data_IF_878038692254
#
_entry.id   IF_878038692254
#
_cell.length_a   1.000
_cell.length_b   1.000
_cell.length_c   1.000
_cell.angle_alpha   90.00
_cell.angle_beta   90.00
_cell.angle_gamma   90.00
#
_symmetry.space_group_name_H-M   'P 1'
#
loop_
_entity.id
_entity.type
_entity.pdbx_description
1 polymer ?
#
# COMPACT_ATOMS: atom_id res chain seq x y z
N UNK A 1 -12.08 14.21 13.38
CA UNK A 1 -11.00 12.95 13.98
C UNK A 1 -10.49 12.35 13.43
N UNK A 2 -8.85 12.65 13.02
CA UNK A 2 -8.28 11.27 12.36
C UNK A 2 -8.24 9.86 13.20
N UNK A 3 -8.12 9.22 12.35
CA UNK A 3 -8.31 7.73 12.59
C UNK A 3 -6.77 7.35 12.92
N UNK A 4 -5.97 6.53 13.99
CA UNK A 4 -4.76 6.53 14.21
C UNK A 4 -4.63 4.85 13.20
N UNK A 5 -3.46 5.17 12.57
CA UNK A 5 -3.31 4.17 11.95
C UNK A 5 -2.20 3.20 13.66
N UNK A 6 -2.58 2.21 13.87
CA UNK A 6 -1.44 1.61 14.74
C UNK A 6 -0.01 0.50 13.81
N UNK A 7 1.05 1.30 14.40
CA UNK A 7 2.44 0.59 13.80
C UNK A 7 2.46 -0.92 13.83
N UNK A 8 2.03 -1.82 14.91
CA UNK A 8 1.83 -3.06 14.52
C UNK A 8 -0.06 -3.50 14.64
N UNK A 9 -0.31 -4.64 14.15
CA UNK A 9 -1.45 -5.38 14.33
C UNK A 9 -1.60 -5.95 15.25
N UNK A 10 -2.70 -5.88 15.86
CA UNK A 10 -3.19 -6.80 17.67
C UNK A 10 -2.94 -8.21 17.34
N UNK A 11 -3.23 -9.11 15.89
CA UNK A 11 -2.92 -10.57 15.84
C UNK A 11 -1.33 -10.71 15.09
N UNK A 12 -0.64 -9.68 15.01
CA UNK A 12 0.84 -9.86 14.65
C UNK A 12 0.61 -10.31 13.40
N UNK A 13 0.14 -9.78 12.79
CA UNK A 13 0.13 -9.91 10.95
C UNK A 13 1.04 -8.62 10.80
N UNK A 14 1.87 -8.67 9.74
CA UNK A 14 2.71 -7.25 9.29
C UNK A 14 2.04 -6.46 8.34
N UNK A 15 0.86 -6.64 7.52
CA UNK A 15 -0.25 -6.01 7.17
C UNK A 15 -1.24 -5.45 7.31
N UNK A 16 -1.83 -6.30 8.68
CA UNK A 16 -3.36 -6.04 8.93
C UNK A 16 -3.42 -4.53 9.66
N UNK A 17 -2.64 -3.45 9.99
CA UNK A 17 -2.80 -2.40 10.25
C UNK A 17 -3.01 -1.14 9.11
N UNK A 18 -2.34 -2.00 8.29
CA UNK A 18 -2.91 -1.22 7.20
C UNK A 18 -4.53 -1.11 6.34
N UNK A 19 -5.07 -2.37 6.89
CA UNK A 19 -6.46 -2.48 6.42
C UNK A 19 -7.22 -0.99 6.92
N UNK A 20 -7.25 -0.90 7.59
CA UNK A 20 -8.49 0.90 7.41
C UNK A 20 -8.02 1.45 6.19
N UNK A 21 -6.84 1.88 5.51
CA UNK A 21 -6.20 2.35 4.85
C UNK A 21 -6.65 1.93 3.40
N UNK A 22 -6.72 0.94 3.21
CA UNK A 22 -6.93 -0.27 2.27
C UNK A 22 -8.44 -0.07 1.93
N UNK A 23 -9.47 0.00 3.39
CA UNK A 23 -11.03 -0.15 3.42
C UNK A 23 -11.16 1.39 2.73
N UNK A 24 -10.35 2.39 3.26
CA UNK A 24 -10.66 3.46 3.06
C UNK A 24 -10.51 3.98 1.44
N UNK A 25 -9.59 3.78 1.02
CA UNK A 25 -9.54 3.94 -0.39
C UNK A 25 -10.38 3.13 -1.37
N UNK A 26 -10.46 1.89 -0.97
CA UNK A 26 -12.03 1.15 -1.60
C UNK A 26 -13.09 1.86 -1.51
N UNK A 27 -13.37 2.75 -0.30
CA UNK A 27 -14.93 3.21 -0.34
C UNK A 27 -15.05 4.56 -1.29
N UNK A 28 -13.91 5.13 -1.29
CA UNK A 28 -13.41 6.18 -2.38
C UNK A 28 -13.76 6.06 -3.80
N UNK A 29 -13.58 4.54 -3.93
CA UNK A 29 -13.56 4.14 -5.41
C UNK A 29 -12.92 3.77 -6.33
N UNK A 30 -11.70 3.60 -5.11
CA UNK A 30 -10.18 3.11 -5.69
C UNK A 30 -10.48 1.70 -6.07
N UNK A 31 -9.76 1.15 -6.81
CA UNK A 31 -9.81 -0.46 -7.30
C UNK A 31 -8.95 -1.23 -7.21
N UNK A 32 -8.75 -2.30 -6.60
CA UNK A 32 -7.27 -3.39 -6.63
C UNK A 32 -6.88 -3.14 -8.08
N UNK A 33 -5.78 -2.97 -8.34
CA UNK A 33 -4.72 -3.25 -9.38
C UNK A 33 -4.87 -5.11 -9.70
N UNK A 34 -5.03 -5.53 -8.70
CA UNK A 34 -4.17 -7.22 -9.01
C UNK A 34 -4.92 -7.97 -7.81
N UNK A 35 -4.62 -8.88 -7.46
CA UNK A 35 -5.54 -9.43 -6.10
C UNK A 35 -5.53 -8.76 -4.98
N UNK A 36 -6.81 -8.87 -4.05
CA UNK A 36 -7.04 -7.71 -3.35
C UNK A 36 -6.69 -8.44 -1.86
N UNK A 37 -5.26 -8.65 -1.66
CA UNK A 37 -4.42 -8.50 -1.13
C UNK A 37 -2.56 -8.09 -1.05
N UNK A 38 -1.97 -8.23 -0.22
CA UNK A 38 -0.47 -7.92 -0.37
C UNK A 38 0.21 -9.32 -1.48
N UNK A 39 1.19 -8.40 -2.34
CA UNK A 39 1.65 -9.87 -2.92
C UNK A 39 3.33 -9.19 -2.60
N UNK A 40 3.88 -10.28 -2.55
CA UNK A 40 5.83 -10.09 -1.74
C UNK A 40 6.74 -10.29 -3.03
N UNK A 41 7.80 -9.48 -2.85
CA UNK A 41 8.56 -9.62 -4.11
C UNK A 41 9.59 -10.50 -3.66
N UNK A 42 10.39 -10.90 -4.42
CA UNK A 42 11.99 -11.51 -3.92
C UNK A 42 12.80 -11.51 -2.79
N UNK A 43 12.59 -9.72 -3.03
CA UNK A 43 13.23 -9.14 -1.49
C UNK A 43 12.52 -8.89 -0.01
N UNK A 44 10.73 -10.04 -0.51
CA UNK A 44 10.33 -9.69 0.89
C UNK A 44 9.23 -8.42 0.88
N UNK A 45 9.42 -6.97 0.28
CA UNK A 45 8.70 -6.27 -0.01
C UNK A 45 7.49 -6.57 -0.49
N UNK A 46 6.15 -6.61 0.75
CA UNK A 46 4.88 -6.36 0.45
C UNK A 46 4.30 -5.23 -0.01
N UNK A 47 3.60 -5.71 -1.41
CA UNK A 47 2.73 -4.45 -2.09
C UNK A 47 1.14 -4.55 -2.25
N UNK A 48 0.82 -3.77 -2.36
CA UNK A 48 -0.74 -3.84 -2.00
C UNK A 48 -1.13 -2.38 -3.27
N UNK A 49 -1.77 -3.13 -4.43
CA UNK A 49 -1.80 -1.94 -5.40
C UNK A 49 -3.26 -1.42 -5.92
N UNK A 50 -2.89 -0.20 -6.20
CA UNK A 50 -4.29 0.27 -7.06
C UNK A 50 -4.72 0.66 -8.26
N UNK A 51 -5.67 0.41 -8.85
CA UNK A 51 -5.31 0.93 -10.32
C UNK A 51 -5.46 2.61 -10.70
N UNK A 52 -5.31 3.13 -9.99
CA UNK A 52 -5.73 4.61 -9.39
C UNK A 52 -4.72 5.18 -8.89
N UNK A 53 -4.39 6.57 -8.61
CA UNK A 53 -3.32 6.89 -7.74
C UNK A 53 -3.77 7.35 -6.39
N UNK A 54 -2.99 7.07 -5.60
CA UNK A 54 -3.24 6.71 -4.20
C UNK A 54 -3.33 8.20 -3.69
N UNK A 55 -4.98 9.45 -3.03
CA UNK A 55 -4.86 10.03 -2.83
C UNK A 55 -4.24 10.37 -1.37
N UNK A 56 -2.96 10.96 -1.60
CA UNK A 56 -2.13 10.56 -0.05
C UNK A 56 -2.55 12.14 0.90
N UNK A 57 -3.07 13.35 0.12
CA UNK A 57 -3.37 14.15 0.70
C UNK A 57 -5.05 13.60 1.56
N UNK A 58 -5.95 13.26 1.40
CA UNK A 58 -6.66 12.71 1.78
C UNK A 58 -6.51 12.10 2.91
N UNK A 59 -5.39 10.92 2.73
CA UNK A 59 -4.71 9.98 3.85
C UNK A 59 -4.40 10.42 4.91
N UNK A 60 -3.85 11.74 4.67
CA UNK A 60 -3.23 12.47 5.84
C UNK A 60 -4.03 13.53 6.69
N UNK A 61 -5.46 13.54 6.05
CA UNK A 61 -6.42 14.31 6.08
C UNK A 61 -7.46 13.25 7.24
N UNK A 62 -7.46 12.35 7.00
CA UNK A 62 -8.06 10.98 7.50
C UNK A 62 -7.17 10.17 8.29
N UNK A 63 -6.40 10.04 8.15
CA UNK A 63 -5.39 9.25 9.22
C UNK A 63 -4.12 10.06 10.08
N UNK A 64 -3.92 9.46 11.56
CA UNK A 64 -2.30 9.74 12.06
C UNK A 64 -1.78 8.23 11.90
N UNK A 65 -0.53 8.93 11.51
CA UNK A 65 0.63 7.99 10.65
C UNK A 65 1.77 7.93 11.59
N UNK A 66 1.84 6.69 12.02
CA UNK A 66 3.61 6.06 13.15
C UNK A 66 4.63 7.06 12.69
N UNK A 67 5.74 7.48 13.23
CA UNK A 67 6.85 7.22 12.34
C UNK A 67 7.58 6.90 11.54
N UNK A 68 6.97 5.25 11.42
CA UNK A 68 7.70 4.45 10.60
C UNK A 68 6.55 4.32 9.21
N UNK A 69 5.18 4.94 8.99
CA UNK A 69 4.82 4.69 7.90
C UNK A 69 4.96 6.51 7.23
N UNK A 70 5.89 6.42 6.05
CA UNK A 70 5.80 7.68 5.19
C UNK A 70 5.20 7.42 4.05
N UNK A 71 4.90 8.91 3.65
CA UNK A 71 3.64 9.49 2.50
C UNK A 71 4.46 10.01 1.85
N UNK A 72 4.69 9.19 0.17
CA UNK A 72 4.94 9.99 -0.74
C UNK A 72 4.07 10.17 -1.95
N UNK A 73 4.51 11.08 -2.79
CA UNK A 73 3.53 11.16 -3.98
C UNK A 73 2.72 10.24 -4.45
N UNK A 74 3.71 8.70 -4.66
CA UNK A 74 3.21 7.44 -5.08
C UNK A 74 2.27 6.64 -4.20
N UNK A 75 2.32 6.36 -2.83
CA UNK A 75 1.31 6.54 -1.85
C UNK A 75 2.20 6.23 -0.27
N UNK A 76 2.47 5.28 -0.02
CA UNK A 76 2.57 4.98 1.59
C UNK A 76 3.52 3.82 1.60
N UNK A 77 4.55 3.83 2.20
CA UNK A 77 5.71 2.85 2.25
C UNK A 77 5.36 2.76 4.37
N UNK A 78 5.40 1.56 5.19
CA UNK A 78 5.87 1.06 6.09
C UNK A 78 7.16 0.77 6.02
N UNK A 79 8.55 1.58 6.37
CA UNK A 79 9.46 0.34 6.76
C UNK A 79 9.78 -0.34 7.91
N UNK A 80 9.00 -0.15 9.04
CA UNK A 80 9.09 -1.52 9.64
C UNK A 80 8.62 -2.83 9.42
N UNK A 81 7.32 -2.67 8.72
CA UNK A 81 6.59 -4.17 8.15
C UNK A 81 7.10 -4.34 6.77
N UNK A 82 8.11 -3.56 6.32
CA UNK A 82 8.44 -3.58 4.95
C UNK A 82 7.19 -3.70 3.50
N UNK A 83 6.71 -2.82 3.82
CA UNK A 83 5.01 -3.20 3.51
C UNK A 83 4.93 -1.58 2.48
N UNK A 84 3.95 -1.56 1.38
CA UNK A 84 3.48 -0.25 0.36
C UNK A 84 2.43 -0.67 0.32
N UNK A 85 1.78 0.99 0.34
CA UNK A 85 0.35 0.55 -0.71
C UNK A 85 0.63 1.80 -1.55
N UNK A 86 0.33 1.79 -2.99
CA UNK A 86 0.53 2.53 -3.50
C UNK A 86 -0.07 2.12 -5.32
N UNK A 87 -0.15 3.42 -6.00
CA UNK A 87 -0.64 2.82 -7.72
C UNK A 87 0.18 2.00 -8.24
N UNK A 88 -0.50 0.98 -8.62
CA UNK A 88 0.07 0.30 -10.09
C UNK A 88 0.74 1.18 -10.88
N UNK A 89 2.01 1.23 -10.86
CA UNK A 89 2.92 1.31 -12.02
C UNK A 89 2.75 0.55 -12.79
N UNK A 90 2.47 0.82 -14.29
CA UNK A 90 2.61 -0.53 -15.13
C UNK A 90 3.71 -1.05 -14.96
N UNK A 91 4.11 -2.31 -14.76
CA UNK A 91 5.22 -3.08 -14.58
C UNK A 91 5.62 -2.93 -16.37
N UNK A 92 6.61 -2.15 -16.03
CA UNK A 92 7.61 -2.41 -17.35
C UNK A 92 7.82 -3.95 -17.43
N UNK A 93 6.74 -4.59 -17.84
CA UNK A 93 7.21 -6.09 -18.01
C UNK A 93 7.99 -5.88 -19.17
N UNK A 94 9.21 -5.72 -18.26
CA UNK A 94 10.44 -6.28 -19.13
C UNK A 94 9.95 -7.71 -19.66
N UNK A 95 9.70 -7.47 -21.23
CA UNK A 95 9.78 -8.26 -21.95
C UNK A 95 11.26 -8.67 -22.03
N UNK A 96 12.08 -9.81 -20.90
CA UNK A 96 12.52 -10.67 -21.46
C UNK A 96 11.80 -11.25 -22.98
N UNK A 97 12.19 -10.39 -24.04
CA UNK A 97 12.08 -11.34 -25.48
C UNK A 97 13.38 -12.18 -25.17
N UNK A 98 12.74 -13.76 -24.97
CA UNK A 98 13.94 -14.74 -25.30
C UNK A 98 13.23 -14.76 -26.69
N UNK A 99 13.81 -14.45 -27.74
CA UNK A 99 14.21 -14.80 -29.05
C UNK A 99 14.97 -16.14 -28.91
N UNK A 100 14.81 -17.76 -29.19
CA UNK A 100 14.87 -18.27 -29.14
C UNK A 100 15.69 -18.36 -30.50
#
# INVERSE_FOLDING_TARGET
MKQPILPDAANGSSTDHLLPVIDFLKAQGNAPAGPDKFTFNRDGLGVYAFQQPVDVEQLRAHFDFPPSIHLSADGLHDSRHFVRVQQATPLLARRFSFEL
#
